data_IF_277515226245
#
_entry.id   IF_277515226245
#
_cell.length_a   1.000
_cell.length_b   1.000
_cell.length_c   1.000
_cell.angle_alpha   90.00
_cell.angle_beta   90.00
_cell.angle_gamma   90.00
#
_symmetry.space_group_name_H-M   'P 1'
#
loop_
_entity.id
_entity.type
_entity.pdbx_description
1 polymer ?
#
# COMPACT_ATOMS: atom_id res chain seq x y z
N UNK A 1 31.43 52.31 24.19
CA UNK A 1 31.34 51.81 23.23
C UNK A 1 31.01 50.52 23.22
N UNK A 2 29.66 50.33 23.27
CA UNK A 2 28.61 48.88 23.47
C UNK A 2 28.66 47.66 22.11
N UNK A 3 29.70 47.02 22.24
CA UNK A 3 29.79 46.01 21.04
C UNK A 3 28.68 44.71 21.41
N UNK A 4 28.04 45.21 19.99
CA UNK A 4 26.86 44.51 19.65
C UNK A 4 26.72 43.18 19.07
N UNK A 5 26.57 41.91 19.57
CA UNK A 5 26.99 40.76 19.17
C UNK A 5 25.74 40.60 18.79
N UNK A 6 25.79 40.28 17.23
CA UNK A 6 24.85 39.83 16.25
C UNK A 6 24.88 38.03 16.35
N UNK A 7 24.04 37.43 17.19
CA UNK A 7 23.93 35.78 16.96
C UNK A 7 22.89 35.41 15.80
N UNK A 8 23.94 35.09 14.96
CA UNK A 8 23.23 34.78 13.96
C UNK A 8 22.33 33.45 13.84
N UNK A 9 21.26 33.38 14.03
CA UNK A 9 20.37 32.33 13.69
C UNK A 9 20.71 31.42 12.48
N UNK A 10 21.65 30.19 13.06
CA UNK A 10 21.71 29.56 11.70
C UNK A 10 19.67 28.08 11.56
N UNK A 11 19.21 29.04 10.94
CA UNK A 11 17.97 28.73 10.63
C UNK A 11 18.16 26.94 9.59
N UNK A 12 18.59 25.83 10.76
CA UNK A 12 18.26 24.71 10.13
C UNK A 12 16.98 24.54 9.34
N UNK A 13 17.32 24.49 8.08
CA UNK A 13 16.01 24.24 7.30
C UNK A 13 15.76 22.71 7.32
N UNK A 14 14.79 21.51 7.61
CA UNK A 14 14.42 20.74 7.76
C UNK A 14 14.62 20.01 6.19
N UNK A 15 15.60 18.89 6.08
CA UNK A 15 16.24 18.45 4.66
C UNK A 15 14.54 17.85 4.56
N UNK A 16 13.61 18.12 3.39
CA UNK A 16 12.50 17.71 2.96
C UNK A 16 12.74 16.15 2.24
N UNK A 17 12.40 15.00 3.35
CA UNK A 17 12.84 13.89 2.79
C UNK A 17 11.63 13.34 1.95
N UNK A 18 11.50 13.12 1.17
CA UNK A 18 9.92 12.68 0.70
C UNK A 18 9.65 13.12 -1.12
N UNK A 19 9.49 14.26 -1.01
CA UNK A 19 8.92 14.02 -2.44
C UNK A 19 10.09 15.23 -3.14
N UNK A 20 10.89 15.56 -3.44
CA UNK A 20 12.36 15.83 -3.89
C UNK A 20 12.26 15.16 -5.36
N UNK A 21 11.76 16.22 -6.21
CA UNK A 21 12.03 15.55 -8.00
C UNK A 21 10.50 15.03 -8.30
N UNK A 22 9.40 15.75 -7.78
CA UNK A 22 7.88 15.19 -8.34
C UNK A 22 7.77 16.50 -9.04
N UNK A 23 7.39 16.44 -10.18
CA UNK A 23 7.41 17.33 -11.07
C UNK A 23 6.12 18.32 -10.45
N UNK A 24 6.02 20.16 -10.61
CA UNK A 24 4.75 20.46 -10.22
C UNK A 24 3.59 19.88 -11.15
N UNK A 25 2.48 20.23 -10.68
CA UNK A 25 1.38 19.71 -11.68
C UNK A 25 0.18 20.27 -10.44
N UNK A 26 -0.98 20.97 -11.48
CA UNK A 26 -2.22 21.53 -10.97
C UNK A 26 -3.07 20.10 -11.51
N UNK A 27 -2.28 18.79 -11.92
CA UNK A 27 -2.93 18.36 -12.18
C UNK A 27 -3.19 16.76 -11.37
N UNK A 28 -4.73 16.46 -10.65
CA UNK A 28 -4.75 15.62 -9.96
C UNK A 28 -5.89 14.14 -10.46
N UNK A 29 -5.86 13.41 -9.31
CA UNK A 29 -6.79 12.02 -9.46
C UNK A 29 -7.70 11.76 -8.53
N UNK A 30 -8.96 11.49 -8.37
CA UNK A 30 -9.15 10.96 -6.94
C UNK A 30 -9.33 9.50 -7.21
N UNK A 31 -8.86 9.22 -5.76
CA UNK A 31 -8.61 7.70 -5.23
C UNK A 31 -9.61 7.27 -4.03
N UNK A 32 -10.00 6.15 -4.61
CA UNK A 32 -11.16 5.97 -3.63
C UNK A 32 -10.88 4.21 -3.59
N UNK A 33 -10.92 3.21 -2.44
CA UNK A 33 -10.93 1.97 -2.01
C UNK A 33 -11.78 0.98 -2.00
N UNK A 34 -11.56 0.03 -2.64
CA UNK A 34 -12.75 -1.36 -1.80
C UNK A 34 -11.89 -2.37 -0.87
N UNK A 35 -12.51 -2.86 0.14
CA UNK A 35 -12.09 -4.30 0.33
C UNK A 35 -12.44 -5.36 -0.38
N UNK A 36 -11.77 -6.04 -0.95
CA UNK A 36 -12.47 -7.14 -1.56
C UNK A 36 -12.84 -8.37 -0.81
N UNK A 37 -11.96 -8.80 0.36
CA UNK A 37 -11.99 -9.93 0.92
C UNK A 37 -10.86 -10.31 2.34
N UNK A 38 -10.79 -10.98 2.88
CA UNK A 38 -9.97 -10.97 3.95
C UNK A 38 -9.33 -12.41 3.96
N UNK A 39 -8.57 -12.32 3.41
CA UNK A 39 -7.34 -13.56 3.32
C UNK A 39 -7.31 -14.03 4.75
N UNK A 40 -6.94 -15.36 5.07
CA UNK A 40 -6.27 -15.82 6.16
C UNK A 40 -5.27 -17.02 5.50
N UNK A 41 -4.01 -16.90 6.24
CA UNK A 41 -3.11 -18.30 6.10
C UNK A 41 -2.79 -19.10 7.10
N UNK A 42 -2.92 -20.27 7.51
CA UNK A 42 -2.36 -20.76 8.76
C UNK A 42 -0.99 -21.42 8.72
N UNK A 43 -0.31 -21.24 9.69
CA UNK A 43 0.74 -20.97 9.41
C UNK A 43 2.30 -20.14 8.54
N UNK A 44 1.92 -19.69 8.03
CA UNK A 44 2.19 -18.99 7.13
C UNK A 44 3.24 -17.19 7.14
N UNK A 45 2.72 -16.95 7.95
CA UNK A 45 3.18 -15.19 8.47
C UNK A 45 4.76 -15.53 8.82
N UNK A 46 5.14 -16.40 9.46
CA UNK A 46 6.49 -16.06 8.76
C UNK A 46 7.88 -16.19 7.71
N UNK A 47 6.61 -16.57 6.56
CA UNK A 47 6.85 -16.30 5.03
C UNK A 47 6.54 -14.80 4.67
N UNK A 48 6.37 -14.10 5.64
CA UNK A 48 5.85 -12.33 5.12
C UNK A 48 6.57 -11.11 6.01
N UNK A 49 6.68 -11.73 7.35
CA UNK A 49 7.05 -10.89 8.65
C UNK A 49 8.11 -11.58 9.70
N UNK A 50 9.37 -10.83 10.04
CA UNK A 50 10.04 -11.72 10.88
C UNK A 50 10.06 -10.49 12.45
N UNK A 51 10.14 -10.66 13.26
CA UNK A 51 9.99 -11.97 14.10
C UNK A 51 8.57 -12.42 14.07
N UNK A 52 8.68 -13.68 14.21
CA UNK A 52 7.02 -14.13 14.87
C UNK A 52 6.55 -14.05 16.24
N UNK A 53 5.56 -13.70 16.68
CA UNK A 53 5.25 -13.72 18.12
C UNK A 53 4.82 -15.30 18.50
N UNK A 54 5.50 -15.89 19.45
CA UNK A 54 4.96 -17.12 19.83
C UNK A 54 3.45 -17.84 19.78
N UNK A 55 3.31 -18.44 19.30
CA UNK A 55 1.85 -19.19 18.63
C UNK A 55 0.82 -18.54 18.21
N UNK A 56 1.63 -17.54 17.37
CA UNK A 56 0.90 -16.53 16.31
C UNK A 56 1.16 -16.49 14.60
N UNK A 57 1.81 -17.92 14.39
CA UNK A 57 1.87 -18.09 13.11
C UNK A 57 1.19 -17.97 11.66
N UNK A 58 -0.07 -17.45 12.25
CA UNK A 58 -1.20 -17.08 11.18
C UNK A 58 -1.36 -15.58 11.04
N UNK A 59 -1.50 -15.35 9.65
CA UNK A 59 -2.13 -14.29 9.46
C UNK A 59 -4.08 -13.99 8.95
N UNK A 60 -4.27 -13.28 9.14
CA UNK A 60 -5.75 -12.36 8.48
C UNK A 60 -5.36 -10.89 7.90
N UNK A 61 -5.67 -11.01 6.81
CA UNK A 61 -5.66 -9.91 5.87
C UNK A 61 -6.66 -9.49 4.84
N UNK A 62 -6.61 -8.15 4.57
CA UNK A 62 -7.69 -7.53 3.90
C UNK A 62 -6.97 -7.37 2.92
N UNK A 63 -8.13 -7.54 1.54
CA UNK A 63 -7.46 -7.64 0.47
C UNK A 63 -7.85 -5.85 -0.25
N UNK A 64 -7.51 -5.36 -0.88
CA UNK A 64 -7.69 -3.99 -1.06
C UNK A 64 -7.47 -4.05 -2.45
N UNK A 65 -8.78 -2.81 -3.25
CA UNK A 65 -8.54 -2.71 -4.76
C UNK A 65 -8.58 -1.34 -4.62
N UNK A 66 -8.00 -0.23 -5.66
CA UNK A 66 -8.32 1.48 -5.53
C UNK A 66 -8.90 1.76 -6.94
N UNK A 67 -10.18 2.57 -7.03
CA UNK A 67 -10.21 3.26 -8.17
C UNK A 67 -9.64 4.29 -8.18
N UNK A 68 -8.60 4.40 -8.95
CA UNK A 68 -8.25 6.06 -9.77
C UNK A 68 -9.20 6.32 -10.62
N UNK A 69 -9.20 7.53 -10.59
CA UNK A 69 -10.59 8.56 -11.60
C UNK A 69 -9.82 9.69 -11.78
N UNK A 70 -9.16 9.78 -13.13
CA UNK A 70 -9.15 11.16 -13.83
C UNK A 70 -9.74 11.55 -14.87
N UNK A 71 -10.59 12.79 -15.00
CA UNK A 71 -11.67 13.04 -15.76
C UNK A 71 -12.71 12.33 -15.68
N UNK A 72 -12.88 11.77 -16.64
CA UNK A 72 -13.49 10.39 -17.40
C UNK A 72 -12.97 9.17 -17.25
N UNK A 73 -11.90 9.21 -17.42
CA UNK A 73 -11.05 7.57 -17.18
C UNK A 73 -11.31 7.58 -15.68
N UNK A 74 -11.23 5.89 -16.12
CA UNK A 74 -11.20 4.69 -14.56
C UNK A 74 -9.96 4.09 -15.12
N UNK A 75 -9.42 3.82 -14.01
CA UNK A 75 -8.67 2.44 -13.65
C UNK A 75 -8.93 2.02 -12.29
N UNK A 76 -8.79 0.39 -12.19
CA UNK A 76 -8.15 -0.29 -11.12
C UNK A 76 -6.65 -0.19 -10.99
N UNK A 77 -6.53 -0.22 -9.87
CA UNK A 77 -5.25 -0.24 -9.11
C UNK A 77 -5.10 -1.94 -8.24
N UNK A 78 -4.59 -2.60 -8.68
CA UNK A 78 -4.92 -4.42 -8.02
C UNK A 78 -6.42 -4.71 -8.27
N UNK A 79 -6.79 -5.61 -8.58
CA UNK A 79 -8.21 -6.37 -8.28
C UNK A 79 -8.42 -7.19 -7.25
N UNK A 80 -7.55 -7.85 -6.51
CA UNK A 80 -7.55 -8.62 -5.03
C UNK A 80 -7.95 -10.25 -5.85
N UNK A 81 -8.67 -11.28 -5.31
CA UNK A 81 -8.81 -12.62 -5.23
C UNK A 81 -10.18 -12.16 -6.30
N UNK A 82 -10.01 -13.62 -7.22
CA UNK A 82 -11.05 -14.04 -7.44
C UNK A 82 -11.79 -14.95 -6.51
N UNK A 83 -13.15 -15.26 -6.44
CA UNK A 83 -13.63 -15.60 -5.46
C UNK A 83 -14.09 -17.21 -5.85
N UNK A 84 -13.92 -17.83 -6.79
CA UNK A 84 -13.46 -18.82 -7.30
C UNK A 84 -12.30 -19.24 -6.85
N UNK A 85 -12.21 -19.86 -6.11
CA UNK A 85 -10.46 -20.07 -5.82
C UNK A 85 -10.20 -21.27 -6.29
N UNK A 86 -11.20 -22.35 -6.84
CA UNK A 86 -11.05 -23.70 -7.46
C UNK A 86 -10.23 -23.88 -9.11
N UNK A 87 -10.48 -21.93 -9.62
CA UNK A 87 -10.17 -21.68 -11.14
C UNK A 87 -8.89 -21.02 -10.96
N UNK A 88 -8.27 -20.63 -9.84
CA UNK A 88 -6.73 -20.73 -9.60
C UNK A 88 -5.85 -21.87 -10.16
N UNK A 89 -4.41 -21.32 -10.42
CA UNK A 89 -3.37 -22.58 -10.69
C UNK A 89 -3.53 -23.53 -10.08
N UNK A 90 -3.52 -24.56 -10.59
CA UNK A 90 -3.38 -25.99 -9.86
C UNK A 90 -3.07 -26.15 -8.12
N UNK A 91 -1.92 -25.59 -8.24
CA UNK A 91 -1.18 -25.17 -7.00
C UNK A 91 -1.87 -24.81 -6.13
N UNK A 92 -2.10 -23.65 -6.30
CA UNK A 92 -3.00 -22.66 -5.66
C UNK A 92 -4.21 -23.35 -4.93
N UNK A 93 -5.01 -23.46 -5.93
CA UNK A 93 -6.21 -24.48 -6.00
C UNK A 93 -6.60 -25.43 -5.08
N UNK A 94 -5.35 -26.01 -5.01
CA UNK A 94 -5.43 -27.41 -4.17
C UNK A 94 -4.67 -26.71 -2.51
N UNK A 95 -4.11 -25.99 -2.23
CA UNK A 95 -3.62 -25.27 -1.25
C UNK A 95 -4.86 -24.59 -0.74
N UNK A 96 -5.75 -24.12 -1.06
CA UNK A 96 -6.89 -23.12 -0.81
C UNK A 96 -7.71 -24.76 -0.21
N UNK A 97 -8.36 -25.50 -1.43
CA UNK A 97 -8.99 -27.08 -0.90
C UNK A 97 -8.50 -27.50 0.62
N UNK A 98 -7.21 -27.61 0.73
CA UNK A 98 -6.35 -27.84 1.98
C UNK A 98 -6.94 -27.27 3.18
N UNK A 99 -6.90 -26.24 3.23
CA UNK A 99 -7.20 -25.26 3.90
C UNK A 99 -5.88 -23.99 4.57
N UNK A 100 -5.13 -24.65 3.58
CA UNK A 100 -3.69 -23.66 4.26
C UNK A 100 -3.64 -22.20 3.79
N UNK A 101 -4.65 -22.04 2.66
CA UNK A 101 -5.27 -20.68 2.90
C UNK A 101 -7.22 -20.72 3.03
N UNK A 102 -7.57 -19.92 3.33
CA UNK A 102 -8.96 -19.27 3.25
C UNK A 102 -9.20 -17.75 3.86
N UNK A 103 -10.52 -17.87 4.23
CA UNK A 103 -10.85 -16.42 4.58
C UNK A 103 -12.25 -16.13 4.04
N UNK A 104 -12.78 -14.64 4.23
CA UNK A 104 -13.81 -14.38 3.57
C UNK A 104 -13.67 -14.03 2.30
N UNK A 105 -13.84 -14.99 1.23
CA UNK A 105 -13.84 -14.74 -0.05
C UNK A 105 -15.03 -14.54 -0.90
N UNK A 106 -16.21 -14.86 -0.66
CA UNK A 106 -17.53 -14.81 -1.23
C UNK A 106 -17.73 -13.31 -1.90
N UNK A 107 -16.97 -12.47 -2.15
CA UNK A 107 -16.96 -10.97 -2.63
C UNK A 107 -15.88 -11.00 -3.48
N UNK A 108 -15.97 -10.32 -4.66
CA UNK A 108 -14.48 -10.18 -5.93
C UNK A 108 -14.98 -8.86 -6.25
N UNK A 109 -13.94 -8.02 -7.46
CA UNK A 109 -14.22 -6.68 -7.42
C UNK A 109 -15.48 -6.38 -8.50
N UNK A 110 -16.01 -7.35 -8.89
CA UNK A 110 -17.38 -7.03 -10.09
C UNK A 110 -18.51 -7.27 -8.99
N UNK A 111 -18.39 -7.61 -7.86
CA UNK A 111 -19.46 -7.94 -7.42
C UNK A 111 -19.72 -5.98 -6.55
N UNK A 112 -18.19 -5.88 -5.89
CA UNK A 112 -18.40 -4.16 -5.74
C UNK A 112 -18.67 -3.05 -6.64
N UNK A 113 -18.28 -3.31 -7.89
CA UNK A 113 -18.24 -2.71 -8.68
C UNK A 113 -19.72 -2.26 -9.36
N UNK A 114 -20.53 -3.82 -9.33
CA UNK A 114 -21.82 -3.79 -9.69
C UNK A 114 -22.91 -3.22 -8.62
N UNK A 115 -22.79 -3.43 -7.10
CA UNK A 115 -23.06 -2.62 -6.22
C UNK A 115 -22.77 -1.20 -6.05
N UNK A 116 -21.65 -0.47 -6.28
CA UNK A 116 -21.28 0.75 -6.88
C UNK A 116 -22.12 1.42 -7.94
N UNK A 117 -22.43 0.83 -8.83
CA UNK A 117 -23.15 1.02 -10.31
C UNK A 117 -22.27 1.66 -11.14
N UNK A 118 -20.86 1.12 -10.71
CA UNK A 118 -19.62 0.99 -11.91
C UNK A 118 -19.58 0.16 -12.99
N UNK A 119 -20.05 0.26 -14.47
CA UNK A 119 -19.78 -0.57 -15.23
C UNK A 119 -18.21 -1.32 -15.07
N UNK A 120 -18.08 -2.71 -15.43
CA UNK A 120 -16.71 -2.90 -15.90
C UNK A 120 -16.43 -2.20 -16.95
N UNK A 121 -17.16 -2.38 -18.40
CA UNK A 121 -16.58 -1.22 -19.48
C UNK A 121 -16.50 -0.03 -19.60
N UNK A 122 -16.55 0.47 -18.23
CA UNK A 122 -16.06 1.76 -18.01
C UNK A 122 -14.69 1.99 -17.41
N UNK A 123 -14.30 0.80 -17.16
CA UNK A 123 -12.88 0.60 -16.66
C UNK A 123 -11.58 0.51 -17.92
N UNK A 124 -11.33 1.21 -17.91
CA UNK A 124 -10.12 1.57 -19.26
C UNK A 124 -8.80 0.85 -18.78
N UNK A 125 -8.13 0.69 -17.68
CA UNK A 125 -7.12 -0.40 -17.81
C UNK A 125 -7.37 -0.62 -15.78
N UNK A 126 -6.43 -2.01 -15.61
CA UNK A 126 -6.30 -2.69 -14.69
C UNK A 126 -4.92 -3.03 -14.60
N UNK A 127 -4.03 -2.06 -13.80
CA UNK A 127 -2.70 -2.09 -13.38
C UNK A 127 -2.43 -2.98 -12.33
N UNK A 128 -1.64 -4.17 -12.33
CA UNK A 128 -1.59 -4.84 -11.23
C UNK A 128 -0.29 -4.36 -10.89
N UNK A 129 0.00 -4.34 -9.36
CA UNK A 129 1.18 -4.24 -8.61
C UNK A 129 2.42 -4.85 -9.08
N UNK A 130 1.63 -6.52 -9.07
CA UNK A 130 2.42 -7.56 -9.47
C UNK A 130 1.59 -8.78 -9.56
N UNK A 131 1.96 -10.08 -9.83
CA UNK A 131 1.09 -11.08 -10.12
C UNK A 131 0.77 -12.43 -9.10
N UNK A 132 0.54 -12.22 -8.49
CA UNK A 132 0.75 -12.93 -7.38
C UNK A 132 -1.09 -13.02 -7.14
N UNK A 133 -1.64 -13.95 -6.84
CA UNK A 133 -3.19 -14.51 -6.77
C UNK A 133 -4.06 -13.40 -6.65
N UNK A 134 -3.55 -12.95 -5.13
CA UNK A 134 -4.49 -11.76 -4.39
C UNK A 134 -4.44 -10.42 -4.97
N UNK A 135 -3.80 -10.18 -5.95
CA UNK A 135 -3.67 -8.99 -6.88
C UNK A 135 -4.39 -8.49 -8.16
N UNK A 136 -4.74 -10.11 -8.71
CA UNK A 136 -4.89 -10.81 -10.46
C UNK A 136 -6.21 -10.71 -10.17
N UNK A 137 -6.56 -11.58 -9.70
CA UNK A 137 -8.37 -11.49 -9.73
C UNK A 137 -9.42 -12.17 -10.97
N UNK A 138 -10.22 -11.45 -11.23
CA UNK A 138 -10.42 -12.59 -12.39
C UNK A 138 -10.06 -11.56 -13.73
N UNK A 139 -9.71 -11.10 -14.94
CA UNK A 139 -9.10 -10.15 -16.13
C UNK A 139 -10.40 -10.92 -16.91
N UNK A 140 -10.63 -12.45 -16.71
CA UNK A 140 -11.89 -12.44 -18.29
C UNK A 140 -13.27 -11.73 -17.88
N UNK A 141 -13.79 -11.46 -16.75
CA UNK A 141 -14.58 -10.42 -16.74
C UNK A 141 -15.09 -8.38 -16.84
N UNK A 142 -13.83 -8.43 -17.12
CA UNK A 142 -13.64 -7.54 -17.80
C UNK A 142 -13.74 -7.91 -19.55
N UNK A 143 -14.41 -6.44 -20.24
CA UNK A 143 -14.21 -6.64 -21.82
C UNK A 143 -13.04 -6.53 -22.60
N UNK A 144 -12.62 -6.70 -23.80
CA UNK A 144 -11.43 -6.88 -24.18
C UNK A 144 -11.02 -5.29 -24.39
N UNK A 145 -11.26 -4.35 -24.24
CA UNK A 145 -10.98 -2.85 -24.29
C UNK A 145 -10.54 -2.03 -23.11
N UNK A 146 -10.76 -3.22 -22.13
CA UNK A 146 -10.30 -3.23 -20.61
C UNK A 146 -8.86 -3.26 -20.86
N UNK A 147 -7.75 -2.75 -20.69
CA UNK A 147 -5.95 -3.01 -21.22
C UNK A 147 -5.26 -3.45 -19.75
N UNK A 148 -5.08 -4.50 -19.88
CA UNK A 148 -3.74 -5.17 -18.80
C UNK A 148 -2.45 -4.25 -18.58
N UNK A 149 -2.29 -3.22 -17.55
CA UNK A 149 -0.93 -3.10 -17.40
C UNK A 149 -0.04 -3.88 -16.95
N UNK A 150 0.84 -4.77 -17.14
CA UNK A 150 1.66 -5.68 -16.47
C UNK A 150 2.30 -6.97 -18.01
N UNK A 151 3.09 -7.23 -17.56
CA UNK A 151 4.21 -8.21 -18.30
C UNK A 151 3.57 -9.26 -18.55
N UNK A 152 3.17 -9.79 -19.53
CA UNK A 152 1.97 -11.32 -19.42
C UNK A 152 1.33 -11.24 -20.83
N UNK A 153 1.51 -12.37 -21.35
CA UNK A 153 1.05 -13.19 -22.78
C UNK A 153 -0.15 -13.16 -22.99
N UNK A 154 -0.84 -12.95 -23.93
CA UNK A 154 -2.06 -13.78 -24.37
C UNK A 154 -3.44 -11.95 -24.62
N UNK A 155 -2.94 -11.53 -23.95
CA UNK A 155 -3.84 -10.44 -24.14
C UNK A 155 -3.28 -9.09 -24.73
N UNK A 156 -3.76 -7.81 -24.65
CA UNK A 156 -2.64 -6.27 -24.97
C UNK A 156 -2.34 -6.20 -23.97
N UNK A 157 -1.44 -6.16 -23.59
CA UNK A 157 -0.44 -5.41 -22.29
C UNK A 157 0.40 -4.27 -22.90
N UNK A 158 0.34 -3.23 -21.99
CA UNK A 158 0.83 -2.51 -21.65
C UNK A 158 1.79 -2.59 -21.09
N UNK A 159 2.98 -2.23 -21.88
CA UNK A 159 4.49 -2.68 -20.58
C UNK A 159 5.01 -1.28 -20.09
N UNK A 160 5.28 -1.60 -18.94
CA UNK A 160 5.86 0.31 -18.52
C UNK A 160 7.53 -0.52 -18.40
N UNK A 161 8.10 0.75 -19.19
CA UNK A 161 9.63 0.62 -19.59
C UNK A 161 10.03 1.76 -18.50
N UNK A 162 10.59 1.33 -17.64
CA UNK A 162 10.91 1.48 -16.49
C UNK A 162 12.46 2.04 -16.82
N UNK A 163 13.37 1.58 -17.77
CA UNK A 163 14.70 1.66 -18.01
C UNK A 163 14.53 2.63 -18.54
N UNK A 164 13.97 3.01 -19.53
CA UNK A 164 13.99 4.63 -20.43
C UNK A 164 13.35 5.78 -19.85
N UNK A 165 12.80 5.40 -18.64
CA UNK A 165 12.17 6.81 -17.92
C UNK A 165 13.61 7.54 -17.21
N UNK A 166 13.24 8.62 -17.56
CA UNK A 166 14.01 10.06 -17.16
C UNK A 166 13.84 10.41 -15.36
N UNK A 167 12.19 10.02 -15.38
CA UNK A 167 11.76 10.13 -13.84
C UNK A 167 12.63 9.47 -12.89
N UNK A 168 12.86 10.33 -11.79
CA UNK A 168 13.23 9.18 -10.40
C UNK A 168 12.99 9.90 -9.20
N UNK A 169 12.07 9.24 -7.97
CA UNK A 169 11.12 9.83 -7.10
C UNK A 169 12.54 8.91 -6.31
N UNK A 170 12.69 9.59 -5.13
CA UNK A 170 13.61 8.48 -4.17
C UNK A 170 14.82 7.25 -4.29
N UNK A 171 15.61 7.90 -5.40
CA UNK A 171 15.90 6.87 -6.16
C UNK A 171 14.96 5.79 -6.99
N UNK A 172 13.69 5.80 -7.26
CA UNK A 172 13.14 4.93 -7.77
C UNK A 172 12.78 5.58 -9.25
N UNK A 173 12.63 4.39 -9.84
CA UNK A 173 12.70 4.81 -11.53
C UNK A 173 10.62 5.17 -11.43
N UNK A 174 10.27 6.44 -12.55
CA UNK A 174 9.09 6.59 -12.41
C UNK A 174 8.68 6.64 -13.65
N UNK A 175 7.33 6.32 -13.81
CA UNK A 175 6.76 6.49 -15.73
C UNK A 175 5.48 8.01 -15.17
N UNK A 176 5.34 8.54 -15.46
CA UNK A 176 4.05 9.34 -15.97
C UNK A 176 2.92 9.01 -16.04
N UNK A 177 1.84 8.32 -15.57
CA UNK A 177 0.97 7.36 -16.72
C UNK A 177 -0.10 8.46 -17.46
N UNK A 178 -0.45 9.30 -17.03
CA UNK A 178 -1.49 10.25 -17.64
C UNK A 178 -0.51 11.79 -18.54
N UNK A 179 0.93 11.52 -18.08
CA UNK A 179 1.90 12.23 -18.75
C UNK A 179 1.13 14.43 -18.18
N UNK A 180 0.78 14.15 -17.05
CA UNK A 180 0.11 15.84 -16.70
C UNK A 180 0.90 15.58 -15.57
N UNK A 181 1.22 14.70 -14.57
CA UNK A 181 1.46 14.71 -13.56
C UNK A 181 0.55 14.31 -12.20
N UNK A 182 -0.34 13.70 -12.59
CA UNK A 182 -1.32 13.14 -11.94
C UNK A 182 -1.09 11.93 -11.16
N UNK A 183 -0.65 11.31 -11.77
CA UNK A 183 -0.07 10.02 -11.88
C UNK A 183 0.86 9.10 -11.82
N UNK A 184 1.76 8.34 -10.92
CA UNK A 184 3.20 8.03 -11.42
C UNK A 184 2.80 6.57 -11.34
N UNK A 185 3.65 5.69 -11.73
CA UNK A 185 3.57 4.14 -11.84
C UNK A 185 5.66 4.17 -11.55
N UNK A 186 6.35 3.56 -10.01
CA UNK A 186 7.06 3.34 -9.84
C UNK A 186 7.58 2.13 -9.91
N UNK A 187 8.82 2.14 -9.69
CA UNK A 187 9.64 0.65 -9.89
C UNK A 187 9.90 0.54 -8.56
N UNK A 188 9.61 -0.79 -8.36
CA UNK A 188 9.73 -0.83 -6.40
C UNK A 188 10.01 -2.69 -6.40
N UNK A 189 11.22 -2.88 -7.03
CA UNK A 189 11.37 -4.24 -7.29
C UNK A 189 11.93 -4.67 -6.10
N UNK A 190 11.80 -6.40 -5.91
CA UNK A 190 12.32 -7.41 -4.74
C UNK A 190 11.12 -8.16 -4.51
N UNK A 191 10.35 -7.86 -3.92
CA UNK A 191 8.50 -8.72 -3.58
C UNK A 191 8.65 -9.55 -4.77
N UNK A 192 8.49 -9.43 -5.70
CA UNK A 192 8.74 -10.34 -7.38
C UNK A 192 9.29 -9.53 -8.41
N UNK A 193 9.25 -10.07 -9.61
CA UNK A 193 9.86 -9.48 -10.70
C UNK A 193 8.77 -8.49 -11.48
N UNK A 194 9.39 -7.71 -11.47
CA UNK A 194 8.15 -6.68 -12.27
C UNK A 194 7.21 -5.83 -11.21
N UNK A 195 7.31 -5.97 -9.52
CA UNK A 195 6.34 -5.61 -8.93
C UNK A 195 6.55 -3.54 -8.87
N UNK A 196 5.57 -3.29 -8.79
CA UNK A 196 5.68 -2.03 -9.18
C UNK A 196 4.39 -1.04 -8.07
N UNK A 197 4.69 0.18 -7.32
CA UNK A 197 3.54 0.93 -7.14
C UNK A 197 3.59 2.41 -7.58
N UNK A 198 2.35 2.82 -7.05
CA UNK A 198 1.37 4.23 -8.10
C UNK A 198 1.36 5.26 -6.69
N UNK A 199 2.12 6.53 -7.31
CA UNK A 199 2.02 7.84 -6.68
C UNK A 199 0.94 8.66 -7.11
N UNK A 200 -0.32 8.68 -6.28
CA UNK A 200 -1.51 9.55 -6.67
C UNK A 200 -1.23 10.72 -6.20
N UNK A 201 -1.18 12.10 -6.98
CA UNK A 201 -1.30 13.22 -7.12
C UNK A 201 -3.20 13.58 -6.24
N UNK A 202 -3.08 13.81 -4.93
CA UNK A 202 -4.44 14.43 -4.86
C UNK A 202 -5.13 15.07 -4.22
N UNK A 203 -4.12 16.29 -4.04
CA UNK A 203 -4.07 17.92 -4.14
C UNK A 203 -3.23 18.19 -4.96
N UNK A 204 -3.34 19.69 -6.05
CA UNK A 204 -2.94 20.20 -7.16
C UNK A 204 -1.61 21.18 -6.00
N UNK A 205 -0.44 21.21 -6.96
CA UNK A 205 0.79 22.33 -6.62
C UNK A 205 -0.27 23.76 -6.30
N UNK A 206 0.38 24.61 -5.44
CA UNK A 206 2.03 24.38 -4.98
C UNK A 206 1.77 23.81 -3.45
N UNK A 207 0.81 23.36 -2.94
CA UNK A 207 0.81 22.25 -1.50
C UNK A 207 0.10 21.00 -1.89
N UNK A 208 0.77 19.92 -2.64
CA UNK A 208 0.24 19.04 -3.41
C UNK A 208 0.45 17.91 -2.30
N UNK A 209 -0.80 17.10 -2.03
CA UNK A 209 -0.52 15.71 -1.08
C UNK A 209 -0.81 14.84 -2.14
N UNK A 210 -0.08 13.68 -1.44
CA UNK A 210 -0.16 11.96 -2.48
C UNK A 210 -0.74 10.97 -1.71
N UNK A 211 -0.99 9.89 -2.32
CA UNK A 211 -1.29 8.84 -2.08
C UNK A 211 -0.75 8.03 -2.70
N UNK A 212 0.66 6.82 -1.70
CA UNK A 212 1.55 5.88 -3.05
C UNK A 212 0.64 4.76 -2.49
N UNK A 213 0.41 3.83 -3.62
CA UNK A 213 -0.64 2.70 -3.60
C UNK A 213 0.85 1.76 -3.40
N UNK A 214 1.33 0.92 -2.50
CA UNK A 214 2.30 0.43 -2.39
C UNK A 214 2.71 -1.06 -2.86
N UNK A 215 1.71 -1.44 -2.64
CA UNK A 215 1.47 -3.00 -3.48
C UNK A 215 1.87 -3.91 -1.96
N UNK A 216 2.80 -4.34 -2.33
CA UNK A 216 3.30 -5.39 -1.43
C UNK A 216 5.08 -5.29 -1.22
N UNK A 217 5.19 -3.91 -1.25
CA UNK A 217 6.74 -3.66 -1.43
C UNK A 217 6.36 -4.03 0.83
N UNK A 218 5.85 -4.34 1.19
CA UNK A 218 5.89 -4.50 2.40
C UNK A 218 4.52 -5.03 3.02
N UNK A 219 4.41 -6.44 3.90
CA UNK A 219 2.95 -6.89 4.41
C UNK A 219 2.41 -6.49 5.61
N UNK A 220 2.99 -5.61 6.35
CA UNK A 220 2.89 -5.16 7.93
C UNK A 220 3.63 -3.91 8.03
N UNK A 221 2.52 -2.97 8.70
CA UNK A 221 2.87 -1.40 8.75
C UNK A 221 3.95 -1.15 9.49
N UNK A 222 4.38 -2.48 10.40
CA UNK A 222 5.21 -2.29 11.39
C UNK A 222 6.53 -2.33 11.02
N UNK A 223 7.09 -2.87 9.63
CA UNK A 223 7.97 -3.20 8.96
C UNK A 223 8.43 -1.87 8.23
N UNK A 224 7.94 -0.48 8.17
CA UNK A 224 8.35 0.54 7.51
C UNK A 224 8.27 1.62 8.60
N UNK A 225 7.44 1.34 9.87
CA UNK A 225 7.38 2.42 10.92
C UNK A 225 7.73 1.63 12.35
N UNK A 226 8.72 2.03 12.73
CA UNK A 226 9.37 3.26 12.95
C UNK A 226 10.51 3.35 12.46
N UNK A 227 11.05 4.26 12.05
CA UNK A 227 12.30 3.98 11.67
C UNK A 227 13.18 5.05 12.18
N UNK A 228 13.83 4.47 12.63
CA UNK A 228 15.11 5.39 13.50
C UNK A 228 15.72 6.59 13.03
N UNK A 229 15.98 6.31 11.33
CA UNK A 229 17.16 7.43 11.14
C UNK A 229 16.49 8.66 10.63
N UNK A 230 14.86 8.31 10.38
CA UNK A 230 14.15 9.69 10.09
C UNK A 230 12.48 9.49 10.70
N UNK A 231 12.57 9.11 10.64
CA UNK A 231 10.69 8.82 12.29
C UNK A 231 10.68 9.61 13.33
N UNK A 232 12.11 9.75 13.69
CA UNK A 232 12.32 10.00 15.46
C UNK A 232 11.03 10.92 15.92
N UNK A 233 10.67 12.03 15.27
CA UNK A 233 9.69 12.26 15.72
C UNK A 233 7.97 12.37 15.05
N UNK A 234 8.02 11.44 14.77
CA UNK A 234 6.40 10.88 13.90
C UNK A 234 5.75 10.41 15.47
N UNK A 235 4.44 11.24 15.30
CA UNK A 235 4.08 11.02 16.55
C UNK A 235 3.41 9.73 16.92
N UNK A 236 3.96 9.21 18.15
CA UNK A 236 3.36 8.10 18.07
C UNK A 236 2.38 8.13 19.67
N UNK A 237 1.53 7.31 19.66
CA UNK A 237 0.56 7.11 21.35
C UNK A 237 1.40 6.53 22.08
N UNK A 238 2.05 7.07 23.30
CA UNK A 238 3.06 6.49 24.15
C UNK A 238 2.05 5.33 25.10
N UNK A 239 1.04 5.03 25.54
CA UNK A 239 0.25 4.17 25.79
C UNK A 239 -0.19 3.37 24.74
N UNK A 240 0.24 2.98 23.45
CA UNK A 240 0.12 2.28 22.82
C UNK A 240 1.91 1.40 22.54
N UNK A 241 2.85 2.14 22.72
CA UNK A 241 3.58 1.37 23.06
C UNK A 241 4.93 1.06 24.16
N UNK A 242 4.10 1.47 25.36
CA UNK A 242 3.75 1.05 26.72
C UNK A 242 2.85 -1.04 26.41
N UNK A 243 1.98 -0.88 26.03
CA UNK A 243 0.92 -1.87 26.14
C UNK A 243 1.86 -2.99 25.03
N UNK A 244 3.02 -2.19 23.59
CA UNK A 244 3.28 -3.04 23.17
C UNK A 244 4.84 -3.81 23.70
N UNK A 245 5.31 -3.09 24.84
CA UNK A 245 6.57 -3.41 25.10
C UNK A 245 7.54 -3.16 24.32
N UNK A 246 7.46 -2.00 23.39
CA UNK A 246 8.28 -1.47 22.17
C UNK A 246 8.69 -0.24 22.33
N UNK A 247 9.65 0.20 21.74
CA UNK A 247 10.64 1.46 21.98
C UNK A 247 10.59 1.94 20.45
N UNK A 248 9.94 2.80 20.13
CA UNK A 248 10.26 3.68 18.85
C UNK A 248 11.67 4.21 18.44
N UNK A 249 12.60 3.97 19.28
CA UNK A 249 14.35 3.68 18.46
C UNK A 249 14.74 2.19 18.06
N UNK A 250 13.95 1.69 18.05
CA UNK A 250 14.09 0.23 17.18
C UNK A 250 12.91 -0.17 15.70
N UNK A 251 13.04 -0.87 15.05
CA UNK A 251 12.55 -1.62 14.13
C UNK A 251 11.66 -2.69 15.09
N UNK A 252 10.54 -2.20 14.40
CA UNK A 252 9.43 -3.68 15.33
C UNK A 252 9.34 -4.99 14.59
N UNK A 253 9.37 -5.10 13.23
CA UNK A 253 9.37 -6.18 12.04
C UNK A 253 10.20 -5.72 10.73
N UNK A 254 10.43 -6.88 10.39
CA UNK A 254 11.03 -6.89 9.25
C UNK A 254 10.30 -7.77 7.89
N UNK A 255 10.78 -7.52 6.48
CA UNK A 255 10.04 -8.38 5.65
C UNK A 255 11.14 -9.73 5.56
N UNK A 256 10.02 -10.80 5.93
CA UNK A 256 10.93 -12.08 6.16
C UNK A 256 11.71 -12.38 4.72
N UNK A 257 13.27 -12.85 5.44
CA UNK A 257 14.61 -13.76 4.68
C UNK A 257 14.14 -14.87 4.47
N UNK A 258 13.68 -15.76 5.00
CA UNK A 258 13.67 -17.41 5.16
C UNK A 258 13.47 -18.08 3.49
N UNK A 259 13.64 -19.31 3.66
CA UNK A 259 14.17 -19.80 2.23
C UNK A 259 12.70 -19.96 1.42
N UNK A 260 11.82 -20.03 2.24
CA UNK A 260 10.28 -19.97 1.69
C UNK A 260 9.29 -18.62 2.21
N UNK A 261 10.03 -17.84 2.01
CA UNK A 261 9.46 -16.25 1.77
C UNK A 261 8.78 -16.01 0.53
N UNK A 262 7.45 -15.66 1.06
CA UNK A 262 6.88 -14.64 -0.59
C UNK A 262 7.72 -13.74 -1.09
N UNK A 263 9.00 -13.46 -0.68
CA UNK A 263 9.31 -12.39 -1.44
C UNK A 263 10.67 -12.76 -1.69
N UNK A 264 10.52 -12.51 -2.94
CA UNK A 264 11.47 -13.24 -4.24
C UNK A 264 13.40 -12.93 -3.93
N UNK A 265 12.87 -12.16 -3.99
CA UNK A 265 14.47 -11.48 -3.44
C UNK A 265 14.61 -10.28 -2.52
N UNK A 266 14.40 -11.10 -1.33
CA UNK A 266 14.75 -9.96 0.19
C UNK A 266 15.31 -8.76 0.44
N UNK A 267 16.78 -8.88 -0.13
CA UNK A 267 17.89 -7.65 -0.22
C UNK A 267 17.15 -6.87 -0.98
N UNK A 268 16.90 -6.58 -2.38
CA UNK A 268 16.05 -5.93 -3.34
C UNK A 268 15.10 -5.45 -2.59
N UNK A 269 13.90 -5.98 -1.83
CA UNK A 269 12.81 -5.58 -1.31
C UNK A 269 12.79 -4.80 -0.11
N UNK A 270 14.38 -5.22 0.60
CA UNK A 270 14.36 -4.44 1.54
C UNK A 270 15.10 -2.87 0.89
N UNK A 271 15.75 -2.50 -0.11
CA UNK A 271 16.26 -1.18 -0.58
C UNK A 271 15.03 -0.75 -1.17
N UNK A 272 13.80 -1.26 -1.18
CA UNK A 272 12.55 -0.71 -1.74
C UNK A 272 12.06 -0.60 -1.09
N UNK A 273 11.64 -1.12 0.00
CA UNK A 273 10.96 -0.90 1.40
C UNK A 273 11.42 0.83 2.09
N UNK A 274 12.97 1.00 2.38
CA UNK A 274 13.75 2.35 2.62
C UNK A 274 13.47 3.06 2.37
N UNK A 275 13.17 3.02 0.77
CA UNK A 275 13.05 4.29 -0.22
C UNK A 275 11.07 4.85 0.03
N UNK A 276 10.64 3.48 0.10
CA UNK A 276 9.22 3.88 0.04
C UNK A 276 9.09 4.14 1.60
N UNK A 277 9.45 3.39 3.16
CA UNK A 277 9.36 4.15 4.35
C UNK A 277 9.72 5.76 4.28
N UNK A 278 10.72 6.53 3.08
CA UNK A 278 11.21 8.00 3.67
C UNK A 278 9.79 8.67 2.84
N UNK A 279 8.59 8.17 1.92
CA UNK A 279 7.61 8.88 2.06
C UNK A 279 6.87 8.68 3.06
N UNK A 280 6.56 7.43 3.70
CA UNK A 280 5.75 7.08 4.63
C UNK A 280 5.94 8.06 5.62
N UNK A 281 7.05 8.64 6.35
CA UNK A 281 7.88 9.51 7.27
C UNK A 281 7.39 10.98 6.33
N UNK A 282 6.85 11.29 5.43
CA UNK A 282 6.35 12.35 4.88
C UNK A 282 5.15 12.86 5.08
N UNK A 283 4.93 14.01 5.69
CA UNK A 283 3.24 14.50 6.36
C UNK A 283 2.87 14.68 5.07
N UNK A 284 3.19 14.86 3.37
CA UNK A 284 2.47 15.15 2.55
C UNK A 284 2.30 13.96 1.52
N UNK A 285 2.39 12.17 2.15
CA UNK A 285 2.46 11.89 1.45
C UNK A 285 1.37 10.62 2.23
N UNK A 286 0.24 9.52 1.92
CA UNK A 286 0.12 8.51 2.96
C UNK A 286 0.25 7.22 2.19
N UNK A 287 0.82 6.47 2.83
CA UNK A 287 1.35 5.30 2.21
C UNK A 287 -0.08 3.98 2.72
N UNK A 288 0.02 3.31 1.75
CA UNK A 288 -1.27 2.13 1.53
C UNK A 288 -1.22 0.95 0.83
N UNK A 289 -0.35 0.27 1.69
CA UNK A 289 0.18 -1.73 1.40
C UNK A 289 -1.37 -2.27 0.96
N UNK A 290 -1.09 -3.02 0.60
CA UNK A 290 -2.33 -3.73 0.12
C UNK A 290 -2.98 -4.79 1.02
N UNK A 291 -2.27 -5.26 2.08
CA UNK A 291 -2.87 -5.92 3.23
C UNK A 291 -2.79 -5.49 4.09
N UNK A 292 -2.56 -3.55 4.10
CA UNK A 292 -2.78 -3.05 5.70
C UNK A 292 -3.99 -3.06 6.18
N UNK A 293 -4.28 -3.81 7.58
CA UNK A 293 -4.98 -3.84 8.60
C UNK A 293 -5.54 -2.86 9.23
N UNK A 294 -4.31 -1.97 9.55
CA UNK A 294 -4.30 -1.00 10.20
C UNK A 294 -5.26 -0.17 10.04
N UNK A 295 -5.51 0.60 9.01
CA UNK A 295 -6.74 1.02 8.00
C UNK A 295 -8.02 0.88 7.93
N UNK A 296 -8.49 -0.77 8.57
CA UNK A 296 -10.02 -1.35 8.13
C UNK A 296 -10.68 -0.26 8.73
N UNK A 297 -11.65 0.06 8.60
CA UNK A 297 -12.55 0.91 9.64
C UNK A 297 -13.64 0.28 10.32
N UNK A 298 -13.37 0.04 11.61
CA UNK A 298 -14.26 -0.68 12.63
C UNK A 298 -15.40 0.10 12.87
N UNK A 299 -16.42 -0.31 12.04
CA UNK A 299 -17.62 -0.12 12.00
C UNK A 299 -18.61 -0.46 13.24
N UNK A 300 -17.74 -1.31 14.36
CA UNK A 300 -18.29 -2.06 15.09
C UNK A 300 -17.60 -0.95 16.63
N UNK A 301 -17.89 0.12 16.89
CA UNK A 301 -18.25 0.93 18.32
C UNK A 301 -17.01 0.20 19.43
N UNK A 302 -15.91 -0.65 19.25
CA UNK A 302 -15.00 -0.74 19.95
C UNK A 302 -13.42 0.36 19.93
N UNK A 303 -13.51 1.37 20.42
CA UNK A 303 -12.46 2.15 20.83
C UNK A 303 -10.61 2.41 20.29
N UNK A 304 -11.32 1.96 18.59
CA UNK A 304 -10.27 1.60 18.00
C UNK A 304 -9.53 3.45 17.27
N UNK A 305 -9.14 3.86 16.74
CA UNK A 305 -8.73 4.99 16.55
C UNK A 305 -9.47 4.74 14.83
N UNK A 306 -10.20 5.83 14.20
CA UNK A 306 -10.74 5.35 12.94
C UNK A 306 -10.20 4.77 11.59
N UNK A 307 -10.70 3.97 10.87
CA UNK A 307 -10.38 3.62 9.84
C UNK A 307 -10.44 4.75 8.57
N UNK A 308 -9.96 3.99 7.35
CA UNK A 308 -10.33 5.23 6.45
C UNK A 308 -11.72 4.61 5.26
N UNK A 309 -12.03 5.73 4.82
CA UNK A 309 -13.48 4.86 4.51
C UNK A 309 -13.78 4.47 3.17
N UNK A 310 -14.08 3.70 2.76
CA UNK A 310 -14.58 3.39 1.31
C UNK A 310 -15.21 3.85 0.33
N UNK A 311 -15.24 3.64 -0.86
CA UNK A 311 -15.76 3.69 -2.19
C UNK A 311 -17.43 3.98 -1.19
N UNK A 312 -18.28 4.93 -1.74
CA UNK A 312 -17.88 6.18 -2.84
C UNK A 312 -17.60 7.03 -1.92
N UNK A 313 -16.82 7.26 -0.55
CA UNK A 313 -15.88 8.02 -0.45
C UNK A 313 -14.26 8.66 -1.11
N UNK A 314 -14.23 9.59 -1.25
CA UNK A 314 -12.41 9.45 -1.52
C UNK A 314 -11.50 9.75 -0.49
N UNK A 315 -9.99 9.36 -0.72
CA UNK A 315 -9.66 9.50 0.16
C UNK A 315 -8.42 10.73 -0.53
N UNK A 316 -9.03 11.59 -1.25
CA UNK A 316 -8.28 12.63 -1.30
C UNK A 316 -8.34 13.95 -0.09
N UNK A 317 -9.19 14.20 0.85
CA UNK A 317 -9.19 14.50 1.57
C UNK A 317 -8.01 14.29 2.98
N UNK A 318 -7.44 13.12 2.96
CA UNK A 318 -7.09 12.61 3.76
C UNK A 318 -6.14 13.00 5.14
N UNK A 319 -5.50 14.33 4.30
CA UNK A 319 -4.60 15.79 5.45
C UNK A 319 -5.06 15.98 6.14
N UNK A 320 -5.95 16.79 5.88
CA UNK A 320 -7.46 17.50 6.21
C UNK A 320 -7.88 16.93 7.18
N UNK A 321 -8.40 15.53 6.97
CA UNK A 321 -9.32 14.43 8.10
C UNK A 321 -8.61 14.06 9.48
N UNK A 322 -6.89 14.48 8.72
CA UNK A 322 -5.81 14.02 9.95
C UNK A 322 -5.70 12.29 9.80
N UNK A 323 -6.51 11.83 8.76
CA UNK A 323 -6.20 10.16 8.65
C UNK A 323 -4.83 9.21 8.79
N UNK A 324 -3.89 9.85 8.42
CA UNK A 324 -2.72 9.50 8.70
C UNK A 324 -2.28 9.41 10.14
N UNK A 325 -2.62 9.95 10.70
CA UNK A 325 -2.20 10.06 12.40
C UNK A 325 -2.90 9.86 12.93
N UNK A 326 -4.61 9.30 12.83
CA UNK A 326 -5.15 8.44 13.24
C UNK A 326 -4.75 6.71 13.23
N UNK A 327 -4.47 6.56 11.96
CA UNK A 327 -4.49 4.99 11.54
C UNK A 327 -2.29 5.04 11.46
N UNK A 328 -1.89 5.47 11.48
CA UNK A 328 -0.19 5.23 11.01
C UNK A 328 0.15 4.28 12.37
N UNK A 329 -0.53 4.25 13.70
CA UNK A 329 0.01 3.54 14.75
C UNK A 329 -1.15 2.34 15.16
N UNK A 330 -1.84 2.09 14.26
CA UNK A 330 -3.37 1.06 14.30
C UNK A 330 -2.97 -0.35 14.84
N UNK A 331 -1.62 -0.58 13.96
CA UNK A 331 -0.63 -1.78 13.98
C UNK A 331 -0.15 -1.63 15.33
N UNK A 332 0.30 -1.23 16.19
CA UNK A 332 0.45 -1.79 17.63
C UNK A 332 -0.45 -1.64 18.69
N UNK A 333 -2.00 -1.63 18.27
CA UNK A 333 -3.03 -1.82 19.17
C UNK A 333 -3.19 -3.94 19.06
N UNK A 334 -2.49 -4.20 20.30
CA UNK A 334 -2.27 -6.03 20.19
C UNK A 334 -4.41 -5.96 20.64
N UNK A 335 -4.91 -5.70 20.81
CA UNK A 335 -6.27 -5.68 21.31
C UNK A 335 -7.25 -5.26 19.85
N UNK A 336 -6.96 -5.16 18.51
CA UNK A 336 -7.32 -4.26 17.92
C UNK A 336 -7.41 -5.01 16.06
N UNK A 337 -8.06 -5.07 15.71
CA UNK A 337 -8.28 -5.61 14.36
C UNK A 337 -6.90 -5.15 13.23
N UNK A 338 -6.42 -4.07 13.75
CA UNK A 338 -4.90 -3.59 13.37
C UNK A 338 -3.78 -4.47 13.52
N UNK A 339 -3.91 -5.52 14.24
CA UNK A 339 -2.87 -6.79 14.45
C UNK A 339 -2.95 -7.92 13.36
N UNK A 340 -1.95 -7.84 12.62
CA UNK A 340 -1.77 -9.45 11.67
C UNK A 340 -2.07 -10.46 12.42
N UNK A 341 -1.63 -10.48 13.56
CA UNK A 341 -1.50 -11.88 14.54
C UNK A 341 -3.22 -12.00 15.05
N UNK A 342 -3.68 -12.51 14.44
CA UNK A 342 -5.12 -13.14 15.52
C UNK A 342 -4.71 -14.03 16.59
N UNK A 343 -5.55 -13.42 17.74
CA UNK A 343 -4.99 -14.69 18.96
C UNK A 343 -5.75 -16.07 18.32
N UNK A 344 -4.74 -17.16 18.53
CA UNK A 344 -5.09 -18.68 17.95
C UNK A 344 -6.31 -18.64 18.87
#
# INVERSE_FOLDING_TARGET
MLALRLAALSAVLPLAFGLSGVPQSTSTVRVSRFIIANLSGTNELHTLVAPILPGRDTFASPLYSFLVEHGTRKLLFDIGIRKDTENLAPPLAAQFAAGVFGGKLDTDIFDLLHRAGIPTASIESVIWSHSHFDHTGDMSKFPSSTSLVIDFAGREVTKIDFAASKLTFNDLKAVDYFGDGSFYLVDTPGHIRGHLTALARVTPSPNPTFILLAGDTFHHAGVARPRPAFQKSFPCPAHLLASANAHISTDFFFSSDTTDSFTFNPALATVSLEKVARWDADADVLVLIAHDISIVSNQTGSGGLGGLPYHPQTLNGWKKAGWKEQTVWNFVNFDGPGWLFSPA
#
